data_IF_829152391679
#
_entry.id   IF_829152391679
#
_cell.length_a   1.000
_cell.length_b   1.000
_cell.length_c   1.000
_cell.angle_alpha   90.00
_cell.angle_beta   90.00
_cell.angle_gamma   90.00
#
_symmetry.space_group_name_H-M   'P 1'
#
loop_
_entity.id
_entity.type
_entity.pdbx_description
1 polymer ?
#
# COMPACT_ATOMS: atom_id res chain seq x y z
N UNK A 1 21.50 23.67 -20.13
CA UNK A 1 21.56 25.53 -18.75
C UNK A 1 20.72 24.66 -17.69
N UNK A 2 21.19 24.43 -16.76
CA UNK A 2 20.29 23.76 -15.24
C UNK A 2 20.38 25.21 -14.76
N UNK A 3 19.04 25.38 -14.30
CA UNK A 3 18.69 26.49 -13.21
C UNK A 3 19.16 25.73 -11.94
N UNK A 4 20.54 26.19 -10.99
CA UNK A 4 20.08 25.75 -9.89
C UNK A 4 19.14 26.42 -8.62
N UNK A 5 18.28 25.38 -8.61
CA UNK A 5 17.50 25.77 -7.73
C UNK A 5 18.28 25.93 -6.45
N UNK A 6 18.00 27.15 -6.13
CA UNK A 6 18.97 27.77 -4.31
C UNK A 6 17.82 26.74 -3.25
N UNK A 7 19.03 26.72 -2.39
CA UNK A 7 18.13 26.15 -1.33
C UNK A 7 17.29 27.17 -0.84
N UNK A 8 16.25 27.07 -0.77
CA UNK A 8 14.86 28.19 0.44
C UNK A 8 15.20 27.58 1.71
N UNK A 9 15.75 28.82 2.43
CA UNK A 9 15.23 28.71 3.83
C UNK A 9 14.91 27.50 4.63
N UNK A 10 14.77 26.83 5.25
CA UNK A 10 13.61 25.89 6.06
C UNK A 10 12.26 26.97 6.74
N UNK A 11 13.09 28.47 7.14
CA UNK A 11 12.35 29.48 7.62
C UNK A 11 10.97 29.39 6.95
N UNK A 12 10.44 29.53 6.13
CA UNK A 12 9.24 29.65 5.14
C UNK A 12 8.48 28.33 4.89
N UNK A 13 8.57 27.27 5.37
CA UNK A 13 7.42 26.13 5.25
C UNK A 13 6.21 26.77 5.89
N UNK A 14 5.44 27.58 5.47
CA UNK A 14 4.40 27.83 6.52
C UNK A 14 3.28 26.45 5.98
N UNK A 15 3.07 25.52 7.05
CA UNK A 15 2.19 24.15 6.95
C UNK A 15 0.77 25.35 6.88
N UNK A 16 -0.30 25.08 5.56
CA UNK A 16 -1.52 25.98 5.16
C UNK A 16 -2.25 24.36 6.08
N UNK A 17 -2.80 24.84 7.46
CA UNK A 17 -3.90 24.06 8.03
C UNK A 17 -4.88 24.07 7.12
N UNK A 18 -5.31 23.04 6.75
CA UNK A 18 -6.68 23.24 5.87
C UNK A 18 -7.51 23.42 7.20
N UNK A 19 -8.60 24.43 6.82
CA UNK A 19 -9.92 24.64 7.86
C UNK A 19 -11.16 23.95 6.97
N UNK A 20 -11.70 22.77 7.65
CA UNK A 20 -13.05 22.39 7.75
C UNK A 20 -14.12 23.04 7.87
N UNK A 21 -15.13 23.81 6.19
CA UNK A 21 -16.26 24.53 6.62
C UNK A 21 -17.45 23.43 6.58
N UNK A 22 -17.64 22.20 6.88
CA UNK A 22 -18.43 21.23 6.97
C UNK A 22 -19.18 21.11 7.86
N UNK A 23 -20.39 20.55 8.11
CA UNK A 23 -21.02 20.30 9.39
C UNK A 23 -20.21 19.66 10.67
N UNK A 24 -20.66 19.52 11.80
CA UNK A 24 -19.83 18.83 12.68
C UNK A 24 -20.51 17.67 12.38
N UNK A 25 -19.19 16.67 12.53
CA UNK A 25 -19.64 15.22 11.57
C UNK A 25 -19.08 14.51 12.61
N UNK A 26 -18.92 14.52 13.72
CA UNK A 26 -17.84 13.63 15.28
C UNK A 26 -18.21 14.26 15.82
N UNK A 27 -18.02 12.97 17.14
CA UNK A 27 -18.09 12.87 18.47
C UNK A 27 -16.81 12.72 19.29
N UNK A 28 -16.20 13.11 20.31
CA UNK A 28 -15.16 12.80 20.71
C UNK A 28 -15.23 12.24 22.15
N UNK A 29 -13.98 11.38 22.02
CA UNK A 29 -14.14 10.00 23.24
C UNK A 29 -12.42 10.84 23.79
N UNK A 30 -12.36 11.39 24.81
CA UNK A 30 -11.47 12.23 25.88
C UNK A 30 -11.00 10.79 26.69
N UNK A 31 -11.57 9.58 27.46
CA UNK A 31 -11.18 8.96 28.31
C UNK A 31 -12.02 7.78 27.88
N UNK A 32 -10.99 6.74 27.79
CA UNK A 32 -11.66 5.24 27.08
C UNK A 32 -10.61 4.08 28.46
N UNK A 33 -11.48 3.31 28.95
CA UNK A 33 -10.60 2.58 29.62
C UNK A 33 -11.64 1.69 30.23
N UNK A 34 -10.73 0.52 29.71
CA UNK A 34 -11.74 -1.16 29.71
C UNK A 34 -10.95 -2.18 30.70
N UNK A 35 -11.55 -3.16 31.03
CA UNK A 35 -10.45 -3.81 31.37
C UNK A 35 -10.10 -4.91 30.17
N UNK A 36 -8.90 -5.47 30.58
CA UNK A 36 -8.45 -6.41 29.11
C UNK A 36 -9.45 -7.24 28.44
N UNK A 37 -10.01 -8.17 29.63
CA UNK A 37 -10.68 -9.38 28.91
C UNK A 37 -12.35 -8.92 28.23
N UNK A 38 -12.59 -7.42 28.35
CA UNK A 38 -13.96 -7.08 27.89
C UNK A 38 -13.42 -6.28 26.99
N UNK A 39 -12.08 -6.33 26.17
CA UNK A 39 -11.91 -5.25 25.25
C UNK A 39 -12.77 -5.46 23.77
N UNK A 40 -13.88 -6.58 23.55
CA UNK A 40 -15.03 -6.19 23.02
C UNK A 40 -16.11 -5.56 23.40
N UNK A 41 -16.00 -5.39 23.80
CA UNK A 41 -16.94 -4.23 24.60
C UNK A 41 -17.04 -3.07 24.64
N UNK A 42 -15.51 -2.64 24.28
CA UNK A 42 -15.48 -1.53 23.68
C UNK A 42 -16.46 -0.72 22.30
N UNK A 43 -16.62 -1.71 21.38
CA UNK A 43 -17.24 -1.47 20.07
C UNK A 43 -19.09 -1.54 20.41
N UNK A 44 -19.15 -2.16 21.51
CA UNK A 44 -20.56 -1.92 21.77
C UNK A 44 -20.92 -0.55 22.13
N UNK A 45 -19.93 -0.26 23.36
CA UNK A 45 -20.03 1.44 23.56
C UNK A 45 -20.19 2.15 22.51
N UNK A 46 -19.19 2.30 21.34
CA UNK A 46 -19.03 2.92 20.20
C UNK A 46 -20.33 2.75 19.49
N UNK A 47 -20.81 2.06 19.34
CA UNK A 47 -22.14 1.83 19.07
C UNK A 47 -23.53 1.90 19.29
N UNK A 48 -23.72 2.52 20.74
CA UNK A 48 -24.45 3.20 21.83
C UNK A 48 -23.86 4.59 21.51
N UNK A 49 -22.98 4.77 21.46
CA UNK A 49 -22.67 6.52 21.38
C UNK A 49 -22.83 6.59 20.30
N UNK A 50 -23.21 6.05 18.70
CA UNK A 50 -23.86 6.16 17.02
C UNK A 50 -24.92 6.23 17.21
N UNK A 51 -25.50 5.79 18.73
CA UNK A 51 -27.22 5.38 18.13
C UNK A 51 -27.65 6.75 19.00
N UNK A 52 -26.83 7.25 19.82
CA UNK A 52 -27.36 8.44 20.69
C UNK A 52 -26.82 9.35 19.87
N UNK A 53 -25.90 9.42 18.96
CA UNK A 53 -25.72 10.65 18.15
C UNK A 53 -25.50 10.39 16.45
N UNK A 54 -27.06 10.07 16.09
CA UNK A 54 -27.40 9.66 15.06
C UNK A 54 -26.50 10.83 13.29
N UNK A 55 -26.67 12.08 13.75
CA UNK A 55 -26.01 13.38 12.69
C UNK A 55 -24.77 13.13 12.68
N UNK A 56 -23.72 11.91 13.55
CA UNK A 56 -22.46 11.97 13.24
C UNK A 56 -22.13 10.73 12.75
N UNK A 57 -20.55 10.57 11.99
CA UNK A 57 -20.19 9.49 11.16
C UNK A 57 -19.06 8.76 11.80
N UNK A 58 -18.95 10.08 12.55
CA UNK A 58 -17.53 9.49 13.24
C UNK A 58 -17.10 10.06 14.20
N UNK A 59 -16.04 9.50 14.85
CA UNK A 59 -15.65 8.78 16.50
C UNK A 59 -14.45 9.20 16.52
N UNK A 60 -13.64 10.14 17.65
CA UNK A 60 -12.27 10.39 17.49
C UNK A 60 -11.79 10.07 18.88
N UNK A 61 -10.50 9.41 18.67
CA UNK A 61 -10.10 8.98 20.15
C UNK A 61 -8.75 9.64 20.35
N UNK A 62 -8.22 10.36 21.42
CA UNK A 62 -7.07 11.00 21.94
C UNK A 62 -6.55 10.03 22.83
N UNK A 63 -5.13 9.20 22.11
CA UNK A 63 -4.33 8.57 23.61
C UNK A 63 -2.78 9.16 23.89
N UNK A 64 -2.74 9.46 24.49
CA UNK A 64 -1.10 9.88 25.32
C UNK A 64 -0.34 8.86 24.49
N UNK A 65 0.94 9.71 23.92
CA UNK A 65 2.03 8.74 23.39
C UNK A 65 2.44 7.14 24.07
N UNK A 66 2.63 6.53 23.77
CA UNK A 66 3.40 5.20 24.42
C UNK A 66 1.82 4.59 25.30
N UNK A 67 0.57 5.11 24.93
CA UNK A 67 -0.61 3.94 25.77
C UNK A 67 -0.32 2.72 24.90
N UNK A 68 -0.33 1.26 26.19
CA UNK A 68 -0.78 0.55 25.76
C UNK A 68 -1.68 0.04 24.94
N UNK A 69 -2.37 0.44 23.06
CA UNK A 69 -3.16 -0.02 22.36
C UNK A 69 -3.60 -1.13 22.59
N UNK A 70 -5.09 -1.38 23.02
CA UNK A 70 -5.79 -2.85 22.86
C UNK A 70 -5.12 -3.44 21.27
N UNK A 71 -5.33 -4.96 20.92
CA UNK A 71 -5.46 -4.87 19.58
C UNK A 71 -6.42 -4.60 18.81
N UNK A 72 -7.58 -5.05 19.48
CA UNK A 72 -9.29 -4.59 18.83
C UNK A 72 -9.22 -3.33 18.25
N UNK A 73 -8.98 -2.75 19.12
CA UNK A 73 -8.86 -1.32 18.98
C UNK A 73 -7.69 -0.82 17.47
N UNK A 74 -6.54 -0.88 17.62
CA UNK A 74 -5.79 -1.06 16.97
C UNK A 74 -6.21 -1.40 15.46
N UNK A 75 -7.10 -2.75 15.24
CA UNK A 75 -7.92 -3.13 14.31
C UNK A 75 -8.98 -2.02 13.80
N UNK A 76 -9.61 -1.84 14.61
CA UNK A 76 -10.57 -1.11 13.81
C UNK A 76 -10.80 0.62 14.00
N UNK A 77 -9.87 1.21 14.90
CA UNK A 77 -9.74 2.51 14.42
C UNK A 77 -8.38 2.50 13.81
N UNK A 78 -8.70 3.72 12.87
CA UNK A 78 -7.49 4.49 11.50
C UNK A 78 -6.24 5.34 12.93
N UNK A 79 -5.47 4.98 12.65
CA UNK A 79 -4.05 6.21 13.36
C UNK A 79 -4.14 7.38 12.30
N UNK A 80 -4.08 8.44 12.92
CA UNK A 80 -4.21 9.36 12.02
C UNK A 80 -2.37 9.99 12.41
N UNK A 81 -1.86 10.03 10.95
CA UNK A 81 -0.51 10.47 11.46
C UNK A 81 -0.27 11.76 12.12
N UNK A 82 0.38 12.65 13.02
CA UNK A 82 0.76 13.80 13.50
C UNK A 82 1.31 14.18 12.15
N UNK A 83 0.61 15.59 12.22
CA UNK A 83 1.36 16.78 11.12
C UNK A 83 2.71 16.87 11.72
N UNK A 84 4.15 16.93 10.37
CA UNK A 84 5.12 17.55 10.61
C UNK A 84 5.28 18.96 11.76
N UNK A 85 5.87 18.34 12.50
CA UNK A 85 6.34 19.29 13.07
C UNK A 85 5.36 19.93 14.76
N UNK A 86 4.72 18.75 14.49
CA UNK A 86 3.65 18.64 15.60
C UNK A 86 4.38 18.05 17.22
N UNK A 87 4.04 19.15 17.81
CA UNK A 87 4.31 19.24 19.62
C UNK A 87 3.42 18.41 20.23
N UNK A 88 2.42 18.23 19.46
CA UNK A 88 1.07 17.56 20.98
C UNK A 88 1.60 16.26 21.20
N UNK A 89 1.04 16.00 22.22
CA UNK A 89 1.53 14.99 23.11
C UNK A 89 0.61 13.83 23.05
N UNK A 90 -0.41 13.74 22.06
CA UNK A 90 -1.05 12.61 22.03
C UNK A 90 -1.72 12.15 20.02
N UNK A 91 -1.49 10.39 20.12
CA UNK A 91 -1.93 10.11 19.24
C UNK A 91 -3.42 10.50 18.93
N UNK A 92 -3.93 10.75 17.59
CA UNK A 92 -5.31 10.44 17.03
C UNK A 92 -5.63 8.94 16.39
N UNK A 93 -6.76 8.88 16.93
CA UNK A 93 -7.26 7.69 16.16
C UNK A 93 -8.98 8.10 15.78
N UNK A 94 -9.19 7.76 14.81
CA UNK A 94 -10.50 8.23 13.70
C UNK A 94 -11.05 6.66 13.75
N UNK A 95 -12.69 6.74 14.09
CA UNK A 95 -13.35 5.09 13.97
C UNK A 95 -14.34 5.72 12.82
N UNK A 96 -14.85 4.97 12.11
CA UNK A 96 -16.27 5.60 10.79
C UNK A 96 -17.09 4.62 11.09
N UNK A 97 -18.97 5.16 11.39
CA UNK A 97 -19.77 4.70 11.80
C UNK A 97 -19.81 3.21 10.55
N UNK A 98 -19.53 3.10 9.69
CA UNK A 98 -19.49 2.07 8.34
C UNK A 98 -18.79 0.92 8.82
N UNK A 99 -17.90 1.31 9.39
CA UNK A 99 -16.67 0.22 10.37
C UNK A 99 -17.90 -1.20 10.58
N UNK A 100 -19.02 -0.53 11.31
CA UNK A 100 -19.97 -1.73 11.59
C UNK A 100 -20.61 -2.65 10.61
N UNK A 101 -20.61 -1.75 9.35
CA UNK A 101 -20.94 -2.59 8.32
C UNK A 101 -20.39 -3.35 7.84
N UNK A 102 -20.80 -4.59 7.47
CA UNK A 102 -19.76 -5.67 7.39
C UNK A 102 -19.85 -6.19 6.11
N UNK A 103 -20.54 -5.54 4.91
CA UNK A 103 -21.04 -5.62 3.47
C UNK A 103 -19.76 -5.04 3.01
N UNK A 104 -18.72 -6.06 2.42
CA UNK A 104 -17.59 -5.68 1.71
C UNK A 104 -17.36 -6.97 1.02
N UNK A 105 -16.72 -6.43 -0.21
CA UNK A 105 -16.36 -7.77 -1.26
C UNK A 105 -15.01 -7.65 -1.95
N UNK A 106 -13.93 -8.57 -2.24
CA UNK A 106 -13.12 -7.99 -2.73
C UNK A 106 -13.03 -8.90 -3.84
N UNK A 107 -12.95 -8.55 -5.11
CA UNK A 107 -13.39 -8.83 -6.43
C UNK A 107 -11.98 -8.37 -7.40
N UNK A 108 -11.56 -9.47 -8.76
CA UNK A 108 -10.86 -9.28 -9.45
C UNK A 108 -10.86 -7.78 -9.97
N UNK A 109 -10.38 -6.95 -10.34
CA UNK A 109 -10.67 -5.33 -11.40
C UNK A 109 -11.30 -5.59 -12.53
N UNK A 110 -12.28 -4.50 -12.57
CA UNK A 110 -13.32 -4.56 -14.15
C UNK A 110 -13.24 -2.85 -14.12
N UNK A 111 -13.30 -2.84 -15.46
CA UNK A 111 -13.79 -1.33 -16.02
C UNK A 111 -14.96 -0.50 -15.61
N UNK A 112 -15.81 -1.56 -14.94
CA UNK A 112 -17.04 -0.91 -14.06
C UNK A 112 -16.40 -0.05 -12.63
N UNK A 113 -15.31 -0.81 -12.53
CA UNK A 113 -14.72 -0.15 -11.02
C UNK A 113 -13.74 1.03 -11.53
N UNK A 114 -14.12 1.63 -12.35
CA UNK A 114 -12.31 2.72 -12.62
C UNK A 114 -12.98 3.85 -12.52
N UNK A 115 -14.04 4.44 -12.40
CA UNK A 115 -14.53 5.48 -11.79
C UNK A 115 -14.38 5.73 -10.50
N UNK A 116 -14.55 5.20 -10.15
CA UNK A 116 -14.57 4.76 -8.36
C UNK A 116 -13.01 5.00 -7.61
N UNK A 117 -11.99 3.85 -8.54
CA UNK A 117 -10.74 3.85 -8.53
C UNK A 117 -10.19 5.16 -8.87
N UNK A 118 -10.43 6.29 -9.86
CA UNK A 118 -10.44 7.40 -9.79
C UNK A 118 -10.49 8.30 -9.03
N UNK A 119 -11.97 8.47 -8.29
CA UNK A 119 -12.05 9.09 -7.29
C UNK A 119 -11.27 8.85 -6.01
N UNK A 120 -10.83 7.79 -5.47
CA UNK A 120 -10.58 7.11 -4.58
C UNK A 120 -8.65 7.58 -4.63
N UNK A 121 -8.07 7.86 -5.81
CA UNK A 121 -6.80 8.45 -5.98
C UNK A 121 -6.66 9.24 -6.05
N UNK A 122 -7.97 10.18 -6.45
CA UNK A 122 -7.67 11.97 -7.08
C UNK A 122 -6.92 12.81 -6.15
N UNK A 123 -6.62 12.49 -5.19
CA UNK A 123 -5.61 13.30 -4.55
C UNK A 123 -4.40 12.75 -3.93
N UNK A 124 -4.35 11.31 -4.41
CA UNK A 124 -2.99 10.97 -4.34
C UNK A 124 -1.63 11.42 -5.42
N UNK A 125 -0.48 12.12 -5.05
CA UNK A 125 0.61 11.99 -6.06
C UNK A 125 1.16 11.14 -6.60
N UNK A 126 0.66 9.39 -6.77
CA UNK A 126 1.06 8.65 -7.51
C UNK A 126 -0.41 8.40 -8.54
N UNK A 127 -0.95 8.94 -8.27
CA UNK A 127 -2.36 8.60 -9.48
C UNK A 127 -2.00 8.46 -10.83
N UNK A 128 -0.93 8.80 -11.34
CA UNK A 128 -0.89 8.66 -13.03
C UNK A 128 0.19 7.42 -13.28
N UNK A 129 1.10 7.49 -12.54
CA UNK A 129 1.57 6.00 -12.35
C UNK A 129 0.70 4.53 -11.95
N UNK A 130 -0.45 4.84 -11.19
CA UNK A 130 -1.38 3.77 -10.69
C UNK A 130 -2.27 3.53 -12.16
N UNK A 131 -2.34 4.31 -12.51
CA UNK A 131 -3.70 4.82 -13.96
C UNK A 131 -2.58 3.77 -15.34
N UNK A 132 -1.19 4.17 -14.84
CA UNK A 132 -0.60 4.08 -16.25
C UNK A 132 -0.53 2.05 -16.08
N UNK A 133 -0.42 1.79 -14.76
CA UNK A 133 -0.51 0.16 -14.05
C UNK A 133 -2.15 -0.69 -14.42
N UNK A 134 -2.63 0.50 -14.37
CA UNK A 134 -4.10 -0.34 -14.43
C UNK A 134 -4.86 0.25 -15.81
N UNK A 135 -4.29 0.54 -16.99
CA UNK A 135 -4.59 0.82 -18.18
C UNK A 135 -3.88 -0.68 -18.60
N UNK A 136 -2.64 -1.20 -18.37
CA UNK A 136 -2.37 -2.48 -18.56
C UNK A 136 -2.77 -3.91 -18.30
N UNK A 137 -3.52 -3.38 -17.02
CA UNK A 137 -4.48 -4.34 -16.40
C UNK A 137 -5.48 -4.81 -17.26
N UNK A 138 -6.23 -3.50 -17.95
CA UNK A 138 -7.24 -3.44 -18.86
C UNK A 138 -6.85 -4.17 -19.84
N UNK A 139 -5.77 -3.45 -20.52
CA UNK A 139 -5.47 -4.23 -21.99
C UNK A 139 -5.52 -6.02 -21.81
N UNK A 140 -5.01 -6.43 -20.43
CA UNK A 140 -4.69 -7.70 -20.39
C UNK A 140 -6.09 -8.80 -20.06
N UNK A 141 -7.29 -7.74 -19.82
CA UNK A 141 -8.80 -8.29 -19.70
C UNK A 141 -9.28 -8.09 -20.86
N UNK A 142 -8.95 -7.35 -21.83
CA UNK A 142 -9.49 -7.23 -23.21
C UNK A 142 -8.87 -8.19 -23.98
N UNK A 143 -7.47 -9.02 -24.11
CA UNK A 143 -6.78 -9.63 -25.16
C UNK A 143 -7.42 -10.86 -24.27
N UNK A 144 -7.33 -11.36 -23.40
CA UNK A 144 -8.01 -12.81 -22.33
C UNK A 144 -9.39 -12.63 -22.81
N UNK A 145 -10.08 -11.35 -23.03
CA UNK A 145 -11.77 -11.83 -23.39
C UNK A 145 -12.10 -12.14 -25.00
N UNK A 146 -10.81 -11.68 -25.91
CA UNK A 146 -10.88 -11.93 -27.22
C UNK A 146 -10.43 -13.04 -27.15
N UNK A 147 -9.18 -13.63 -26.92
CA UNK A 147 -8.75 -15.11 -26.61
C UNK A 147 -9.53 -16.22 -26.21
N UNK A 148 -10.55 -15.92 -25.12
CA UNK A 148 -11.85 -17.22 -25.08
C UNK A 148 -12.89 -17.14 -25.97
N UNK A 149 -12.74 -15.70 -26.78
CA UNK A 149 -14.10 -15.83 -27.52
C UNK A 149 -13.69 -16.15 -29.01
N UNK A 150 -12.30 -16.77 -29.20
CA UNK A 150 -12.16 -17.76 -30.54
C UNK A 150 -11.60 -16.43 -31.43
N UNK A 151 -11.42 -15.38 -31.11
CA UNK A 151 -11.46 -14.24 -31.96
C UNK A 151 -9.55 -14.21 -32.25
N UNK A 152 -8.64 -14.67 -31.36
CA UNK A 152 -6.89 -14.22 -31.39
C UNK A 152 -7.05 -16.21 -31.08
N UNK A 153 -6.24 -16.55 -31.70
CA UNK A 153 -5.72 -18.11 -31.60
C UNK A 153 -4.30 -18.31 -31.34
N UNK A 154 -3.59 -16.50 -31.28
CA UNK A 154 -2.14 -16.75 -31.34
C UNK A 154 -1.28 -16.51 -30.27
N UNK A 155 -2.05 -15.74 -29.14
CA UNK A 155 -1.17 -15.13 -28.69
C UNK A 155 -1.81 -15.79 -27.20
N UNK A 156 -0.33 -16.57 -26.68
CA UNK A 156 -0.75 -17.00 -25.10
C UNK A 156 -0.14 -15.88 -24.28
N UNK A 157 -1.16 -15.19 -23.03
CA UNK A 157 -1.24 -14.63 -22.19
C UNK A 157 0.28 -14.95 -21.64
N UNK A 158 1.18 -13.50 -21.70
CA UNK A 158 2.24 -14.02 -20.90
C UNK A 158 2.02 -13.73 -20.14
N UNK A 159 3.18 -14.79 -19.50
CA UNK A 159 3.63 -15.05 -17.38
C UNK A 159 4.04 -13.88 -16.60
N UNK A 160 3.66 -12.65 -16.83
CA UNK A 160 4.09 -11.34 -16.62
C UNK A 160 3.53 -10.42 -16.09
N UNK A 161 1.80 -10.74 -15.84
CA UNK A 161 1.24 -9.92 -16.28
C UNK A 161 0.43 -9.30 -14.89
N UNK A 162 0.43 -7.70 -14.96
CA UNK A 162 -0.18 -7.68 -13.64
C UNK A 162 -1.89 -7.37 -13.60
N UNK A 163 -1.74 -7.79 -12.23
CA UNK A 163 -2.99 -8.22 -11.92
C UNK A 163 -3.46 -7.25 -10.80
N UNK A 164 -4.68 -6.54 -11.08
CA UNK A 164 -5.40 -5.49 -10.19
C UNK A 164 -6.49 -6.24 -9.30
N UNK A 165 -6.91 -5.82 -8.23
CA UNK A 165 -8.20 -6.02 -7.20
C UNK A 165 -9.07 -5.18 -6.39
N UNK A 166 -9.74 -5.25 -6.36
CA UNK A 166 -10.71 -4.09 -5.83
C UNK A 166 -11.27 -4.72 -4.69
N UNK A 167 -11.49 -3.89 -3.48
CA UNK A 167 -12.48 -3.80 -2.40
C UNK A 167 -13.33 -2.52 -2.58
N UNK A 168 -14.62 -3.47 -2.38
CA UNK A 168 -15.94 -2.64 -3.01
C UNK A 168 -17.21 -3.22 -1.88
N UNK A 169 -17.76 -1.82 -0.86
CA UNK A 169 -18.72 -1.86 -0.20
C UNK A 169 -19.63 -1.04 -0.73
N UNK A 170 -21.10 -1.77 -0.49
CA UNK A 170 -22.43 -1.00 -1.58
C UNK A 170 -21.91 -0.29 -2.75
N UNK A 171 -21.44 -0.86 -3.46
CA UNK A 171 -20.95 0.08 -4.62
C UNK A 171 -20.14 1.35 -4.84
N UNK A 172 -19.25 1.41 -3.61
CA UNK A 172 -18.23 2.47 -3.27
C UNK A 172 -17.12 1.88 -3.51
N UNK A 173 -15.75 1.90 -3.98
CA UNK A 173 -14.79 1.65 -3.88
C UNK A 173 -13.97 1.68 -3.29
N UNK A 174 -13.49 0.99 -1.77
CA UNK A 174 -12.95 1.48 -0.73
C UNK A 174 -11.66 1.16 -1.35
N UNK A 175 -10.69 0.47 -1.82
CA UNK A 175 -9.84 0.04 -2.12
C UNK A 175 -9.54 -0.85 -3.59
N UNK A 176 -8.08 -0.64 -3.88
CA UNK A 176 -7.15 -0.58 -5.23
C UNK A 176 -5.49 -1.93 -4.78
N UNK A 177 -5.65 -3.02 -5.06
CA UNK A 177 -4.35 -3.43 -5.46
C UNK A 177 -3.95 -3.95 -6.50
N UNK A 178 -2.16 -3.45 -6.84
CA UNK A 178 -1.86 -4.12 -7.90
C UNK A 178 -0.33 -4.83 -7.88
N UNK A 179 -0.82 -5.96 -8.23
CA UNK A 179 0.43 -7.37 -7.99
C UNK A 179 0.73 -7.58 -9.54
N UNK A 180 2.50 -7.97 -9.39
CA UNK A 180 2.72 -8.69 -10.29
C UNK A 180 3.37 -10.18 -9.85
N UNK A 181 4.28 -10.75 -10.97
CA UNK A 181 4.84 -11.75 -10.57
C UNK A 181 6.33 -11.38 -9.98
N UNK A 182 6.66 -11.59 -9.23
CA UNK A 182 8.07 -11.42 -8.72
C UNK A 182 8.91 -12.28 -9.49
N UNK A 183 9.87 -11.94 -10.48
CA UNK A 183 10.81 -12.60 -11.09
C UNK A 183 11.97 -12.26 -10.75
N UNK A 184 12.66 -11.72 -9.51
CA UNK A 184 14.22 -11.75 -9.00
C UNK A 184 13.87 -12.32 -7.14
N UNK A 185 13.08 -13.20 -7.43
CA UNK A 185 12.96 -13.87 -6.33
C UNK A 185 14.21 -14.30 -5.45
N UNK A 186 15.12 -14.77 -6.31
CA UNK A 186 16.54 -15.06 -6.15
C UNK A 186 17.11 -14.08 -5.54
N UNK A 187 17.56 -13.15 -6.33
CA UNK A 187 18.04 -11.75 -5.02
C UNK A 187 17.52 -11.53 -3.98
N UNK A 188 15.73 -11.58 -3.68
CA UNK A 188 15.86 -11.51 -2.21
C UNK A 188 16.33 -12.50 -1.35
N UNK A 189 16.16 -13.56 -1.74
CA UNK A 189 16.77 -14.90 -1.13
C UNK A 189 17.83 -14.90 -0.70
N UNK A 190 19.06 -14.52 -1.94
CA UNK A 190 20.06 -13.97 -2.25
C UNK A 190 20.75 -13.07 -0.63
N UNK A 191 20.07 -12.10 -0.60
CA UNK A 191 20.62 -10.80 0.14
C UNK A 191 19.52 -10.23 1.77
N UNK A 192 18.50 -11.02 1.52
CA UNK A 192 17.58 -10.62 2.55
C UNK A 192 17.70 -12.11 3.80
N UNK A 193 16.73 -12.13 4.67
CA UNK A 193 17.08 -12.68 5.49
C UNK A 193 15.17 -13.33 5.18
N UNK A 194 15.16 -14.10 4.49
CA UNK A 194 13.38 -14.40 4.50
C UNK A 194 12.93 -15.75 4.98
N UNK A 195 14.72 -16.80 5.29
CA UNK A 195 14.50 -17.88 6.04
C UNK A 195 14.11 -18.12 6.93
N UNK A 196 13.81 -16.97 8.05
CA UNK A 196 13.25 -17.04 9.30
C UNK A 196 12.03 -16.57 9.54
N UNK A 197 11.36 -15.52 8.54
CA UNK A 197 9.88 -15.36 7.98
C UNK A 197 9.23 -16.17 7.66
N UNK A 198 9.69 -16.68 6.67
CA UNK A 198 9.06 -18.01 5.59
C UNK A 198 9.80 -19.40 5.93
N UNK A 199 8.55 -20.24 5.47
CA UNK A 199 9.45 -21.68 5.18
C UNK A 199 9.51 -22.15 3.65
N UNK A 200 9.78 -21.27 2.71
CA UNK A 200 10.22 -21.50 1.39
C UNK A 200 9.92 -23.07 0.96
N UNK A 201 9.87 -24.12 1.90
CA UNK A 201 9.06 -25.67 1.36
C UNK A 201 7.45 -25.41 0.82
N UNK A 202 6.60 -24.51 1.90
CA UNK A 202 5.29 -24.09 1.32
C UNK A 202 5.33 -22.99 0.42
N UNK A 203 5.91 -22.43 -0.01
CA UNK A 203 6.10 -21.37 -0.91
C UNK A 203 6.45 -21.39 -1.85
N UNK A 204 6.07 -21.97 -2.88
CA UNK A 204 6.75 -21.88 -4.29
C UNK A 204 7.22 -20.85 -5.02
N UNK A 205 8.46 -20.31 -5.63
CA UNK A 205 8.86 -19.21 -6.00
C UNK A 205 7.90 -18.61 -6.64
N UNK A 206 7.28 -19.17 -8.22
CA UNK A 206 5.98 -19.01 -8.95
C UNK A 206 4.83 -17.87 -8.11
N UNK A 207 4.81 -18.72 -6.95
CA UNK A 207 3.63 -17.96 -6.16
C UNK A 207 4.29 -16.32 -5.63
N UNK A 208 5.34 -16.35 -5.69
CA UNK A 208 5.78 -14.85 -4.90
C UNK A 208 5.12 -13.42 -5.77
N UNK A 209 4.53 -12.95 -5.72
CA UNK A 209 4.04 -11.51 -6.11
C UNK A 209 5.14 -10.33 -5.87
N UNK A 210 5.03 -9.46 -6.63
CA UNK A 210 5.64 -7.93 -5.98
C UNK A 210 4.12 -7.12 -6.44
N UNK A 211 3.87 -6.49 -4.44
CA UNK A 211 3.02 -5.76 -4.97
C UNK A 211 3.17 -4.22 -4.94
N UNK A 212 2.95 -3.47 -6.04
CA UNK A 212 3.47 -2.36 -6.78
C UNK A 212 2.40 -1.51 -6.16
N UNK A 213 1.43 -1.13 -5.92
CA UNK A 213 0.17 -0.10 -5.97
C UNK A 213 -0.64 -0.82 -5.03
N UNK A 214 -0.90 -0.24 -3.42
CA UNK A 214 -2.12 -0.60 -2.66
C UNK A 214 -2.70 0.97 -1.83
N UNK A 215 -3.77 0.77 -2.12
CA UNK A 215 -4.78 2.49 -1.60
C UNK A 215 -5.82 1.52 -1.27
N UNK A 216 -6.02 2.03 0.21
CA UNK A 216 -6.85 1.65 0.77
C UNK A 216 -7.86 3.18 1.30
N UNK A 217 -9.20 3.39 1.14
CA UNK A 217 -10.07 4.56 1.55
C UNK A 217 -9.36 4.61 3.08
N UNK A 218 -8.97 5.37 3.76
CA UNK A 218 -8.91 5.79 5.39
C UNK A 218 -10.03 4.84 6.45
N UNK A 219 -10.99 4.98 6.22
CA UNK A 219 -12.45 4.06 6.66
C UNK A 219 -11.98 2.73 5.99
N UNK A 220 -11.67 2.15 5.68
CA UNK A 220 -11.54 0.39 5.05
C UNK A 220 -10.04 0.28 6.10
N UNK A 221 -9.51 0.98 6.60
CA UNK A 221 -7.96 0.74 7.11
C UNK A 221 -8.34 -0.34 8.06
N UNK A 222 -9.38 -0.73 8.80
CA UNK A 222 -9.20 -2.15 9.23
C UNK A 222 -9.54 -3.63 8.88
N UNK A 223 -9.97 -3.47 7.23
CA UNK A 223 -10.04 -4.53 6.51
C UNK A 223 -8.33 -4.70 5.60
N UNK A 224 -7.35 -4.02 6.27
CA UNK A 224 -6.01 -4.34 5.44
C UNK A 224 -5.45 -5.62 4.94
N UNK A 225 -5.46 -6.10 6.48
CA UNK A 225 -5.29 -7.84 6.50
C UNK A 225 -6.11 -8.65 5.68
N UNK A 226 -7.36 -8.85 5.63
CA UNK A 226 -8.46 -9.18 5.06
C UNK A 226 -8.47 -8.79 2.80
N UNK A 227 -8.42 -7.69 2.90
CA UNK A 227 -7.83 -7.01 1.80
C UNK A 227 -6.78 -7.64 0.83
N UNK A 228 -5.64 -7.82 1.58
CA UNK A 228 -4.19 -8.55 1.22
C UNK A 228 -4.14 -9.92 1.02
N UNK A 229 -5.19 -10.62 2.02
CA UNK A 229 -5.60 -12.24 2.30
C UNK A 229 -6.15 -12.20 0.53
N UNK A 230 -7.46 -11.60 0.45
CA UNK A 230 -7.81 -11.59 -0.65
C UNK A 230 -7.21 -11.22 -1.98
N UNK A 231 -6.92 -10.51 -1.90
CA UNK A 231 -5.79 -9.95 -3.54
C UNK A 231 -4.73 -11.48 -3.67
N UNK A 232 -4.11 -12.05 -1.89
CA UNK A 232 -2.77 -12.92 -2.59
C UNK A 232 -3.89 -14.36 -3.42
N UNK A 233 -5.17 -14.39 -2.75
CA UNK A 233 -6.27 -15.51 -3.14
C UNK A 233 -6.54 -15.79 -4.60
N UNK A 234 -6.82 -13.98 -4.87
CA UNK A 234 -7.32 -13.28 -6.52
C UNK A 234 -6.13 -13.79 -7.17
N UNK A 235 -5.43 -13.20 -7.22
CA UNK A 235 -4.09 -13.40 -7.83
C UNK A 235 -3.19 -14.96 -7.32
N UNK A 236 -3.52 -15.58 -7.14
CA UNK A 236 -2.76 -16.80 -6.79
C UNK A 236 -1.61 -16.93 -6.44
N UNK A 237 -1.00 -15.85 -5.60
CA UNK A 237 0.33 -15.54 -4.54
C UNK A 237 0.11 -16.15 -3.77
N UNK A 238 1.25 -16.42 -2.58
CA UNK A 238 1.04 -16.80 -1.26
C UNK A 238 2.26 -15.83 -0.50
N UNK A 239 2.45 -14.59 -0.79
CA UNK A 239 3.88 -14.54 -0.44
C UNK A 239 3.56 -13.21 -1.12
N UNK A 240 3.42 -11.62 -0.58
CA UNK A 240 3.88 -10.67 -1.66
C UNK A 240 4.71 -9.91 -1.13
N UNK A 241 5.58 -8.94 -1.51
CA UNK A 241 7.09 -8.46 -1.82
C UNK A 241 6.76 -6.63 -2.06
N UNK A 242 7.19 -6.23 -1.15
CA UNK A 242 7.18 -4.47 -1.39
C UNK A 242 8.04 -4.13 -1.40
N UNK A 243 8.54 -2.98 -2.42
CA UNK A 243 10.17 -2.35 -2.44
C UNK A 243 9.94 -1.04 -1.30
N UNK A 244 10.58 -0.83 -0.91
CA UNK A 244 10.79 0.19 -0.37
C UNK A 244 11.98 0.91 -0.63
N UNK A 245 12.30 2.32 -1.07
CA UNK A 245 13.18 3.18 -1.86
C UNK A 245 13.36 3.98 -0.83
N UNK A 246 14.94 4.27 -0.54
CA UNK A 246 15.09 5.36 0.54
C UNK A 246 15.00 6.61 -0.16
N UNK A 247 14.36 7.67 0.52
CA UNK A 247 14.37 8.62 0.51
C UNK A 247 15.49 9.75 -0.12
N UNK A 248 16.48 9.15 0.40
CA UNK A 248 17.45 10.05 -0.53
C UNK A 248 17.92 10.30 -1.30
N UNK A 249 17.76 9.24 -2.37
CA UNK A 249 17.97 9.04 -3.92
C UNK A 249 16.86 9.22 -4.68
N UNK A 250 16.07 9.75 -4.31
CA UNK A 250 14.84 10.25 -4.88
C UNK A 250 15.15 11.86 -6.20
N UNK A 251 15.67 11.34 -6.85
CA UNK A 251 16.00 12.93 -8.28
C UNK A 251 14.31 12.44 -8.87
N UNK A 252 13.51 13.04 -8.57
CA UNK A 252 11.97 12.88 -9.17
C UNK A 252 12.05 11.64 -10.61
N UNK A 253 12.27 10.70 -10.29
CA UNK A 253 11.89 9.87 -11.09
C UNK A 253 11.16 8.98 -10.59
N UNK A 254 9.85 9.30 -11.51
CA UNK A 254 8.50 9.11 -10.86
C UNK A 254 7.82 7.12 -10.94
N UNK A 255 9.32 6.40 -11.45
CA UNK A 255 9.05 4.90 -11.24
C UNK A 255 9.33 4.45 -10.11
N UNK A 256 9.51 5.23 -9.53
CA UNK A 256 10.27 4.90 -7.77
C UNK A 256 9.23 4.74 -6.78
N UNK A 257 7.31 5.68 -6.65
CA UNK A 257 6.40 5.95 -5.94
C UNK A 257 6.00 5.16 -6.03
N UNK A 258 5.62 4.07 -5.12
CA UNK A 258 4.45 2.81 -4.96
C UNK A 258 3.60 3.75 -3.71
N UNK A 259 2.28 3.50 -4.31
CA UNK A 259 0.81 4.37 -3.62
C UNK A 259 0.72 3.01 -2.56
N UNK A 260 1.38 3.39 -1.42
CA UNK A 260 1.08 2.34 -0.52
C UNK A 260 0.09 3.64 1.18
N UNK A 261 -1.09 3.76 0.51
CA UNK A 261 -2.14 4.70 1.40
C UNK A 261 -2.27 3.03 2.71
N UNK A 262 -1.66 3.79 3.61
CA UNK A 262 -2.06 2.35 5.01
C UNK A 262 -1.99 1.36 5.29
N UNK A 263 -1.13 0.45 4.61
CA UNK A 263 -0.80 -0.78 5.16
C UNK A 263 0.32 -1.43 4.69
N UNK A 264 1.58 -0.68 5.13
CA UNK A 264 2.42 -0.86 5.56
C UNK A 264 3.04 -1.46 6.92
N UNK A 265 1.74 -1.78 8.25
CA UNK A 265 1.74 -1.98 9.44
C UNK A 265 1.15 -3.37 9.20
N UNK A 266 1.00 -3.87 7.94
CA UNK A 266 0.52 -4.81 7.76
C UNK A 266 1.88 -6.21 7.29
N UNK A 267 2.99 -5.28 6.79
CA UNK A 267 3.95 -5.68 5.99
C UNK A 267 5.07 -5.98 7.25
N UNK A 268 6.12 -6.88 7.04
CA UNK A 268 7.16 -7.35 7.92
C UNK A 268 8.52 -7.01 6.98
N UNK A 269 9.08 -5.73 7.64
CA UNK A 269 10.19 -5.63 7.43
C UNK A 269 11.58 -6.23 7.12
N UNK A 270 12.49 -6.58 6.02
CA UNK A 270 12.75 -7.40 5.98
C UNK A 270 14.85 -6.39 6.03
N UNK A 271 15.48 -8.03 6.78
CA UNK A 271 17.25 -6.89 7.30
C UNK A 271 17.59 -7.74 5.80
N UNK A 272 18.66 -6.76 5.70
CA UNK A 272 19.61 -6.73 4.27
C UNK A 272 20.74 -8.06 5.28
N UNK A 273 21.23 -9.22 4.71
CA UNK A 273 21.94 -9.73 5.49
C UNK A 273 23.46 -9.69 5.13
N UNK A 274 23.68 -9.35 3.75
CA UNK A 274 24.85 -9.78 2.94
C UNK A 274 25.13 -8.50 1.92
N UNK A 275 26.58 -7.88 2.18
CA UNK A 275 27.35 -7.05 1.34
C UNK A 275 26.27 -7.45 -0.07
N UNK A 276 25.57 -6.39 -0.78
CA UNK A 276 25.19 -6.38 -1.76
C UNK A 276 26.61 -6.75 -2.61
N UNK A 277 26.49 -6.93 -3.83
CA UNK A 277 27.55 -7.42 -4.96
C UNK A 277 27.65 -6.24 -5.77
N UNK A 278 29.15 -5.65 -5.41
CA UNK A 278 29.30 -3.77 -6.17
C UNK A 278 29.49 -4.00 -7.57
N UNK A 279 28.25 -4.81 -8.47
CA UNK A 279 27.80 -4.52 -9.28
C UNK A 279 26.44 -5.42 -9.78
N UNK A 280 25.36 -4.59 -10.33
CA UNK A 280 24.60 -5.14 -11.45
C UNK A 280 25.44 -4.67 -12.54
N UNK A 281 25.53 -5.86 -13.49
CA UNK A 281 25.76 -6.00 -14.76
C UNK A 281 24.21 -6.14 -15.72
N UNK A 282 23.89 -4.77 -15.80
CA UNK A 282 22.66 -5.27 -16.71
C UNK A 282 23.22 -4.68 -17.76
N UNK A 283 23.10 -5.45 -18.83
CA UNK A 283 23.46 -5.99 -20.25
C UNK A 283 21.77 -5.06 -20.69
N UNK A 284 21.97 -3.85 -20.57
CA UNK A 284 21.26 -3.04 -21.79
C UNK A 284 21.92 -3.67 -23.12
N UNK A 285 21.42 -4.13 -23.73
CA UNK A 285 21.25 -4.40 -25.42
C UNK A 285 20.90 -3.13 -26.11
N UNK A 286 21.52 -2.08 -26.00
CA UNK A 286 21.07 -1.42 -27.04
C UNK A 286 22.73 -1.14 -28.09
N UNK A 287 21.48 -2.10 -29.42
CA UNK A 287 22.05 -1.86 -30.48
C UNK A 287 22.12 -0.28 -30.73
N UNK A 288 23.78 -0.04 -31.15
CA UNK A 288 24.20 0.88 -31.94
C UNK A 288 23.56 2.12 -31.98
N UNK A 289 24.79 2.88 -31.33
CA UNK A 289 25.18 4.24 -32.07
C UNK A 289 26.82 4.40 -31.22
N UNK A 290 27.87 5.04 -32.13
CA UNK A 290 28.87 5.16 -31.70
C UNK A 290 28.91 6.67 -31.75
N UNK A 291 29.70 7.56 -30.82
CA UNK A 291 29.98 8.47 -31.17
C UNK A 291 30.94 8.90 -29.69
N UNK A 292 32.21 9.39 -29.55
CA UNK A 292 33.23 9.67 -28.21
C UNK A 292 32.93 10.88 -28.08
N UNK A 293 32.93 10.72 -26.76
CA UNK A 293 33.91 12.31 -25.97
C UNK A 293 33.62 11.79 -24.26
N UNK A 294 34.51 11.82 -23.98
CA UNK A 294 35.31 12.40 -22.66
C UNK A 294 33.58 12.36 -21.26
N UNK A 295 34.30 11.15 -20.44
CA UNK A 295 33.82 11.21 -18.69
C UNK A 295 34.10 12.61 -17.80
N UNK A 296 33.38 13.01 -17.00
CA UNK A 296 34.09 12.65 -16.07
C UNK A 296 33.02 11.72 -14.81
N UNK A 297 33.91 10.28 -14.36
CA UNK A 297 33.38 9.73 -13.31
C UNK A 297 32.57 10.41 -12.08
N UNK A 298 31.27 9.97 -12.45
CA UNK A 298 30.36 10.07 -11.33
C UNK A 298 30.11 8.56 -10.44
N UNK A 299 30.76 8.13 -9.54
CA UNK A 299 30.89 7.33 -8.59
C UNK A 299 28.85 6.70 -8.18
N UNK A 300 28.44 6.49 -8.92
CA UNK A 300 27.27 5.88 -8.67
C UNK A 300 27.64 4.97 -7.20
N UNK A 301 26.58 5.48 -5.82
CA UNK A 301 26.78 4.49 -4.78
C UNK A 301 25.51 3.67 -4.76
N UNK A 302 25.83 2.76 -4.73
CA UNK A 302 24.51 1.18 -4.79
C UNK A 302 23.67 2.00 -3.83
N UNK A 303 22.23 1.89 -4.77
CA UNK A 303 21.35 1.90 -3.91
C UNK A 303 20.79 0.90 -3.47
N UNK A 304 20.72 0.57 -1.58
CA UNK A 304 20.35 -0.16 -0.99
C UNK A 304 18.83 0.15 -0.99
N UNK A 305 18.16 -1.12 -1.99
CA UNK A 305 16.74 -1.17 -1.91
C UNK A 305 16.38 -2.11 -0.77
N UNK A 306 14.98 -1.57 0.02
CA UNK A 306 14.71 -2.47 1.20
C UNK A 306 13.19 -3.12 0.92
N UNK A 307 13.52 -4.04 1.36
CA UNK A 307 11.94 -4.70 0.84
C UNK A 307 10.92 -5.48 2.25
N UNK A 308 9.64 -5.18 2.21
CA UNK A 308 8.93 -5.84 3.14
C UNK A 308 7.57 -6.84 2.73
N UNK A 309 7.61 -7.81 2.93
CA UNK A 309 6.52 -8.74 3.23
C UNK A 309 5.41 -9.22 3.68
N UNK A 310 4.21 -8.82 3.00
CA UNK A 310 3.31 -10.04 3.33
C UNK A 310 3.29 -11.20 3.51
N UNK A 311 3.36 -12.24 4.33
CA UNK A 311 2.70 -13.71 4.11
C UNK A 311 1.87 -14.54 4.37
N UNK A 312 1.10 -14.99 3.91
CA UNK A 312 -0.30 -15.83 4.04
C UNK A 312 0.14 -16.68 5.19
N UNK A 313 -0.14 -16.94 6.41
CA UNK A 313 0.02 -17.37 7.86
C UNK A 313 -0.73 -18.52 7.18
N UNK A 314 -0.38 -19.73 6.69
CA UNK A 314 -0.59 -20.73 6.87
C UNK A 314 -0.80 -21.88 8.57
N UNK A 315 -1.91 -21.43 8.90
CA UNK A 315 -2.05 -22.15 10.22
C UNK A 315 -1.83 -23.87 9.86
N UNK A 316 -0.59 -24.17 10.11
CA UNK A 316 -0.12 -25.81 10.22
C UNK A 316 -0.72 -26.15 11.35
N UNK A 317 -2.36 -26.74 11.69
CA UNK A 317 -2.71 -27.19 12.39
C UNK A 317 -2.60 -28.46 12.73
#
# INVERSE_FOLDING_TARGET
MYHTLRYEDDSQLKIVVPTYYGNINCFFIENLAIEKDYEPGCLYLIMAAFEYFPGVDYSVLLLPYGTRQLPLMRQYFTPIPDRPFSAYEKELFVFHKSTFNRTYQVKPFSIEHLPGVRNLIMCSCLKDYLLNDLDQCLEKIEKDKRYRSGRCRKEKPEQNELEAVTLISENQVLGIAIVTRLNDVDFIQRFYEIGTRISLKYHKYSNFGLLLHCVLHPIAKFLSSVFLKEAMRLTERTVLCYKIHPSEVVPYDPSYWQSLCNVLDCLIPLKLVKKVPNKPTILLNTRQQAAEEEAPTKKLKLLITAYAIYVQKINLM
#
